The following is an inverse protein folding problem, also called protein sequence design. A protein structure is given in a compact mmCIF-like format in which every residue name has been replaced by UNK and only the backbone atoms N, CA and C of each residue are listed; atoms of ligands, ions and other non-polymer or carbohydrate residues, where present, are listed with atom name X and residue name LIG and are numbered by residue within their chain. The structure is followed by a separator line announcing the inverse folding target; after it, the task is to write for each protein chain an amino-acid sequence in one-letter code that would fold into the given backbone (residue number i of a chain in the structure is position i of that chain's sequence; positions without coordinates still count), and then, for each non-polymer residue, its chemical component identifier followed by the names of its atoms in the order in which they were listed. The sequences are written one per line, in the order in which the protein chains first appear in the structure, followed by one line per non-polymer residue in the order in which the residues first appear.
data_IF_216022401930
#
_entry.id   IF_216022401930
#
_cell.length_a   1.000
_cell.length_b   1.000
_cell.length_c   1.000
_cell.angle_alpha   90.00
_cell.angle_beta   90.00
_cell.angle_gamma   90.00
#
_symmetry.space_group_name_H-M   'P 1'
#
loop_
_entity.id
_entity.type
_entity.pdbx_description
1 polymer ?
#
# COMPACT_ATOMS: atom_id res chain seq x y z
N UNK A 1 8.91 -1.72 -36.01
CA UNK A 1 10.35 -1.43 -35.70
C UNK A 1 11.21 -1.87 -36.73
N UNK A 2 10.97 -2.74 -37.12
CA UNK A 2 12.06 -3.36 -38.29
C UNK A 2 12.06 -2.48 -39.78
N UNK A 3 11.22 -2.19 -40.03
CA UNK A 3 11.60 -1.21 -41.49
C UNK A 3 12.26 0.26 -40.93
N UNK A 4 13.07 0.86 -39.37
CA UNK A 4 13.52 1.92 -39.56
C UNK A 4 15.34 1.07 -39.17
N UNK A 5 15.66 0.24 -38.46
CA UNK A 5 16.38 -0.14 -38.23
C UNK A 5 17.75 -0.63 -39.45
N UNK A 6 16.71 -1.19 -40.54
CA UNK A 6 17.06 -1.38 -42.17
C UNK A 6 17.64 0.17 -42.82
N UNK A 7 17.19 1.17 -42.28
CA UNK A 7 17.62 2.23 -43.28
C UNK A 7 19.11 2.65 -42.75
N UNK A 8 19.15 2.50 -41.35
CA UNK A 8 20.50 2.86 -40.25
C UNK A 8 21.49 2.27 -41.22
N UNK A 9 21.20 1.43 -42.16
CA UNK A 9 22.37 1.24 -42.90
C UNK A 9 22.41 1.42 -44.33
N UNK A 10 21.71 2.08 -44.39
CA UNK A 10 21.50 3.47 -45.57
C UNK A 10 22.59 4.45 -45.99
N UNK A 11 23.47 4.76 -46.72
CA UNK A 11 23.65 6.33 -46.44
C UNK A 11 22.51 6.99 -46.30
N UNK A 12 22.92 8.11 -45.51
CA UNK A 12 22.02 9.19 -45.03
C UNK A 12 21.65 10.09 -45.84
N UNK A 13 22.85 10.24 -47.61
CA UNK A 13 22.22 10.98 -48.29
C UNK A 13 21.94 10.45 -49.43
N UNK A 14 20.99 8.91 -49.31
CA UNK A 14 20.06 8.14 -50.26
C UNK A 14 18.69 8.19 -49.52
N UNK A 15 18.75 9.05 -48.85
CA UNK A 15 16.88 9.07 -47.55
C UNK A 15 16.20 10.10 -47.99
N UNK A 16 15.37 10.00 -48.29
CA UNK A 16 14.29 11.02 -48.49
C UNK A 16 14.18 12.11 -47.15
N UNK A 17 14.26 13.32 -47.49
CA UNK A 17 13.93 14.48 -46.25
C UNK A 17 13.03 14.10 -45.01
N UNK A 18 11.83 13.13 -45.55
CA UNK A 18 10.76 12.55 -44.27
C UNK A 18 11.86 11.40 -43.87
N UNK A 19 12.36 10.39 -44.45
CA UNK A 19 13.12 9.30 -43.40
C UNK A 19 14.03 9.51 -42.69
N UNK A 20 14.54 10.64 -43.22
CA UNK A 20 15.80 11.43 -42.47
C UNK A 20 15.35 12.04 -40.85
N UNK A 21 14.31 12.82 -41.32
CA UNK A 21 13.34 13.20 -39.80
C UNK A 21 12.86 12.11 -38.93
N UNK A 22 11.91 10.95 -39.61
CA UNK A 22 11.90 10.01 -38.74
C UNK A 22 12.93 9.26 -38.30
N UNK A 23 14.48 8.88 -38.60
CA UNK A 23 15.51 8.55 -38.24
C UNK A 23 15.80 9.42 -37.28
N UNK A 24 16.12 10.74 -37.47
CA UNK A 24 16.48 11.34 -36.53
C UNK A 24 15.68 11.71 -35.01
N UNK A 25 14.76 11.67 -35.49
CA UNK A 25 13.36 11.46 -34.30
C UNK A 25 13.66 10.16 -33.11
N UNK A 26 13.78 9.14 -33.90
CA UNK A 26 13.74 8.16 -33.29
C UNK A 26 15.34 7.73 -32.63
N UNK A 27 16.65 8.19 -32.96
CA UNK A 27 17.51 8.73 -32.19
C UNK A 27 17.79 9.48 -31.61
N UNK A 28 16.92 10.44 -31.22
CA UNK A 28 16.68 11.48 -30.16
C UNK A 28 15.79 10.69 -29.53
N UNK A 29 14.81 9.97 -29.49
CA UNK A 29 14.17 8.84 -28.74
C UNK A 29 14.86 8.15 -27.62
N UNK A 30 15.74 7.43 -28.69
CA UNK A 30 16.52 6.52 -28.04
C UNK A 30 17.75 6.60 -26.69
N UNK A 31 18.02 8.18 -27.51
CA UNK A 31 19.48 9.39 -26.96
C UNK A 31 18.30 9.40 -25.56
N UNK A 32 17.53 10.09 -25.35
CA UNK A 32 16.60 10.34 -24.07
C UNK A 32 16.62 8.99 -23.35
N UNK A 33 16.06 7.79 -23.96
CA UNK A 33 15.84 7.01 -23.11
C UNK A 33 17.17 6.22 -22.66
N UNK A 34 18.32 6.36 -23.22
CA UNK A 34 19.91 6.25 -22.57
C UNK A 34 20.35 7.22 -21.76
N UNK A 35 20.63 8.25 -21.71
CA UNK A 35 20.53 9.00 -20.95
C UNK A 35 19.83 9.43 -19.53
N UNK A 36 18.45 9.55 -19.55
CA UNK A 36 17.53 8.76 -18.66
C UNK A 36 17.37 7.82 -17.56
N UNK A 37 18.18 6.78 -18.16
CA UNK A 37 18.64 5.42 -17.90
C UNK A 37 19.79 5.48 -16.95
N UNK A 38 20.64 6.37 -17.45
CA UNK A 38 22.34 6.74 -16.52
C UNK A 38 21.79 7.63 -15.36
N UNK A 39 21.23 8.36 -15.68
CA UNK A 39 20.40 9.55 -14.45
C UNK A 39 20.18 8.84 -13.32
N UNK A 40 19.02 7.67 -13.54
CA UNK A 40 18.56 6.57 -12.48
C UNK A 40 19.61 5.97 -11.89
N UNK A 41 20.71 5.27 -12.41
CA UNK A 41 21.68 3.99 -12.06
C UNK A 41 21.99 4.30 -10.83
N UNK A 42 22.20 5.54 -10.28
CA UNK A 42 22.57 5.23 -8.91
C UNK A 42 21.26 5.05 -7.46
N UNK A 43 20.20 4.70 -8.20
CA UNK A 43 19.13 4.32 -7.36
C UNK A 43 18.63 2.98 -7.59
N UNK A 44 18.81 2.40 -9.13
CA UNK A 44 18.30 1.00 -9.45
C UNK A 44 19.01 0.60 -8.65
N UNK A 45 19.63 0.24 -7.77
CA UNK A 45 20.31 -1.24 -7.10
C UNK A 45 19.84 -0.90 -5.93
N UNK A 46 18.58 -0.18 -5.30
CA UNK A 46 17.97 -0.47 -3.77
C UNK A 46 18.52 -1.11 -3.47
N UNK A 47 17.68 -2.35 -4.41
CA UNK A 47 17.44 -3.73 -3.61
C UNK A 47 18.42 -4.40 -3.17
N UNK A 48 20.02 -4.24 -3.66
CA UNK A 48 21.06 -4.88 -3.07
C UNK A 48 21.42 -4.89 -2.31
N UNK A 49 22.02 -6.25 -1.64
CA UNK A 49 22.79 -6.03 -0.22
C UNK A 49 24.23 -5.46 -0.12
N UNK A 50 23.66 -3.82 1.22
CA UNK A 50 24.86 -3.29 1.06
C UNK A 50 24.88 -1.86 -0.39
N UNK A 51 23.70 -1.53 -0.31
CA UNK A 51 23.09 -0.65 -0.82
C UNK A 51 23.68 1.10 -0.05
N UNK A 52 24.53 1.75 -0.39
CA UNK A 52 24.36 2.96 0.89
C UNK A 52 23.87 4.09 -0.14
N UNK A 53 23.71 5.35 0.38
CA UNK A 53 23.00 6.44 -0.23
C UNK A 53 24.18 7.47 0.11
N UNK A 54 24.79 7.32 -1.12
CA UNK A 54 26.04 8.77 -0.78
C UNK A 54 25.75 9.70 -0.31
N UNK A 55 26.92 11.00 0.12
CA UNK A 55 26.48 12.02 0.89
C UNK A 55 25.58 13.54 -0.18
N UNK A 56 26.59 12.90 -1.53
CA UNK A 56 26.21 13.31 -2.33
C UNK A 56 24.76 13.55 -2.77
N UNK A 57 24.05 12.42 -2.69
CA UNK A 57 22.74 11.93 -3.23
C UNK A 57 21.61 12.48 -1.56
N UNK A 58 22.20 12.38 -0.90
CA UNK A 58 21.30 12.63 0.64
C UNK A 58 21.37 14.52 0.12
N UNK A 59 22.19 14.83 0.03
CA UNK A 59 22.47 16.72 -0.03
C UNK A 59 21.18 17.17 -1.11
N UNK A 60 21.52 16.06 -2.40
CA UNK A 60 20.56 16.37 -3.16
C UNK A 60 19.06 16.56 -2.93
N UNK A 61 18.82 15.45 -2.19
CA UNK A 61 17.35 14.96 -1.87
C UNK A 61 16.66 16.41 -0.85
N UNK A 62 17.97 16.27 0.17
CA UNK A 62 17.60 17.95 0.83
C UNK A 62 17.03 18.84 0.35
N UNK A 63 17.57 19.34 -0.59
CA UNK A 63 17.85 20.76 -1.58
C UNK A 63 16.58 20.39 -2.10
N UNK A 64 16.65 19.46 -2.69
CA UNK A 64 15.20 19.05 -3.54
C UNK A 64 13.81 19.38 -2.50
N UNK A 65 13.79 18.88 -1.50
CA UNK A 65 12.67 19.04 -0.47
C UNK A 65 12.70 20.04 0.41
N UNK A 66 13.76 20.94 0.20
CA UNK A 66 13.36 22.33 0.93
C UNK A 66 13.66 23.18 -0.16
N UNK A 67 13.77 23.10 -1.58
CA UNK A 67 13.59 24.02 -2.63
C UNK A 67 12.13 25.17 -2.73
N UNK A 68 12.55 26.66 -3.04
CA UNK A 68 11.42 27.61 -2.64
C UNK A 68 11.42 28.27 -3.82
N UNK A 69 12.45 28.14 -5.03
CA UNK A 69 12.76 29.11 -6.07
C UNK A 69 11.33 28.70 -7.15
N UNK A 70 11.57 29.52 -8.31
CA UNK A 70 10.42 30.04 -9.11
C UNK A 70 10.37 28.74 -10.23
N UNK A 71 10.95 27.87 -10.18
CA UNK A 71 10.86 27.32 -11.04
C UNK A 71 9.50 26.05 -10.99
N UNK A 72 8.41 26.19 -12.45
CA UNK A 72 7.84 25.31 -12.52
C UNK A 72 7.66 23.89 -12.58
N UNK A 73 8.84 23.39 -13.10
CA UNK A 73 8.81 21.75 -13.58
C UNK A 73 9.19 21.36 -12.07
N UNK A 74 9.98 21.91 -10.86
CA UNK A 74 10.27 21.50 -9.26
C UNK A 74 8.75 22.04 -8.75
N UNK A 75 8.01 22.78 -9.02
CA UNK A 75 7.27 22.76 -8.18
C UNK A 75 6.09 21.67 -8.84
N UNK A 76 6.13 21.63 -9.89
CA UNK A 76 5.14 19.92 -10.31
C UNK A 76 5.75 18.79 -10.15
N UNK A 77 7.09 18.95 -9.59
CA UNK A 77 7.33 17.50 -8.68
C UNK A 77 7.02 17.24 -7.72
N UNK A 78 6.51 18.42 -6.77
CA UNK A 78 6.03 18.41 -5.30
C UNK A 78 4.81 17.52 -4.71
N UNK A 79 3.80 17.61 -6.18
CA UNK A 79 2.60 16.89 -6.39
C UNK A 79 2.82 15.36 -6.89
N UNK A 80 4.21 15.08 -7.57
CA UNK A 80 4.43 14.02 -7.63
C UNK A 80 4.50 12.47 -6.79
N UNK A 81 3.75 11.26 -6.53
CA UNK A 81 4.10 10.72 -5.55
C UNK A 81 5.45 10.47 -5.44
N UNK A 82 5.31 10.09 -3.76
CA UNK A 82 6.50 10.47 -3.03
C UNK A 82 7.93 9.53 -3.36
N UNK A 83 7.77 8.44 -3.55
CA UNK A 83 8.45 7.27 -4.26
C UNK A 83 9.27 8.27 -5.47
N UNK A 84 8.43 8.62 -6.68
CA UNK A 84 9.02 9.05 -7.67
C UNK A 84 10.18 10.62 -7.15
N UNK A 85 9.28 11.51 -6.07
CA UNK A 85 10.25 12.33 -6.13
C UNK A 85 11.56 12.47 -5.42
N UNK A 86 11.37 10.93 -4.51
CA UNK A 86 12.44 10.74 -3.75
C UNK A 86 13.91 9.80 -4.76
N UNK A 87 13.31 9.15 -5.95
CA UNK A 87 14.47 8.66 -6.85
C UNK A 87 15.06 10.15 -7.74
N UNK A 88 13.73 11.20 -8.07
CA UNK A 88 14.39 11.82 -8.80
C UNK A 88 15.58 12.75 -7.63
N UNK A 89 14.92 13.24 -6.66
CA UNK A 89 15.44 14.11 -5.55
C UNK A 89 17.56 13.30 -5.16
N UNK A 90 17.08 11.71 -5.53
CA UNK A 90 18.44 11.50 -5.37
C UNK A 90 19.68 11.39 -6.44
N UNK A 91 18.60 11.62 -7.67
CA UNK A 91 19.89 11.29 -8.66
C UNK A 91 19.82 12.52 -9.83
N UNK A 92 19.31 14.31 -9.42
CA UNK A 92 18.54 14.59 -9.82
C UNK A 92 19.36 16.29 -9.14
N UNK A 93 20.36 17.14 -9.23
CA UNK A 93 19.99 18.70 -8.57
C UNK A 93 18.85 19.17 -9.22
N UNK A 94 18.31 20.36 -8.23
CA UNK A 94 17.80 21.49 -8.74
C UNK A 94 18.32 22.19 -9.96
N UNK A 95 19.13 22.29 -10.49
CA UNK A 95 20.13 23.28 -11.06
C UNK A 95 19.86 22.04 -12.47
N UNK A 96 19.82 20.73 -12.49
CA UNK A 96 19.64 19.82 -13.20
C UNK A 96 18.05 19.90 -14.40
N UNK A 97 17.35 19.80 -12.92
CA UNK A 97 15.89 19.85 -13.55
C UNK A 97 15.52 21.17 -14.04
N UNK A 98 15.93 22.35 -13.62
CA UNK A 98 16.09 23.75 -14.18
C UNK A 98 16.57 24.04 -15.52
N UNK A 99 17.53 23.04 -15.90
CA UNK A 99 18.42 22.92 -17.01
C UNK A 99 18.04 22.38 -18.48
N UNK A 100 16.87 21.48 -17.96
CA UNK A 100 17.10 19.88 -18.87
C UNK A 100 15.98 20.06 -19.63
N UNK A 101 16.15 19.65 -20.85
CA UNK A 101 15.84 20.34 -22.18
C UNK A 101 14.17 19.22 -21.90
N UNK A 102 12.94 19.78 -22.08
CA UNK A 102 11.98 19.45 -22.54
C UNK A 102 11.45 17.97 -22.46
N UNK A 103 11.65 17.52 -23.48
CA UNK A 103 11.89 15.93 -23.61
C UNK A 103 12.22 15.06 -22.64
N UNK A 104 13.73 15.58 -22.61
CA UNK A 104 14.79 14.88 -21.28
C UNK A 104 14.25 14.46 -19.85
N UNK A 105 13.80 15.72 -19.49
CA UNK A 105 12.98 15.47 -18.51
C UNK A 105 11.84 14.66 -18.20
N UNK A 106 10.87 15.00 -19.41
CA UNK A 106 9.90 14.05 -19.48
C UNK A 106 10.13 12.33 -19.37
N UNK A 107 11.43 11.86 -20.05
CA UNK A 107 12.00 10.77 -20.03
C UNK A 107 12.36 10.25 -18.60
N UNK A 108 13.17 10.65 -18.12
CA UNK A 108 13.86 10.67 -16.90
C UNK A 108 12.54 10.67 -15.79
N UNK A 109 11.45 11.33 -15.61
CA UNK A 109 9.99 11.52 -15.21
C UNK A 109 9.63 10.12 -15.57
N UNK A 110 9.29 9.70 -16.56
CA UNK A 110 9.18 8.79 -16.87
C UNK A 110 9.31 7.16 -16.73
N UNK A 111 10.54 7.05 -16.54
CA UNK A 111 11.77 6.14 -16.05
C UNK A 111 10.92 6.19 -15.15
N UNK A 112 11.39 6.88 -14.06
CA UNK A 112 11.50 7.66 -12.72
C UNK A 112 10.14 6.24 -12.18
N UNK A 113 8.72 6.88 -12.85
CA UNK A 113 7.59 5.88 -12.66
C UNK A 113 8.08 4.69 -12.49
N UNK A 114 8.42 4.34 -13.91
CA UNK A 114 8.85 2.69 -13.67
C UNK A 114 9.21 1.85 -12.89
N UNK A 115 10.60 2.47 -12.65
CA UNK A 115 11.45 1.98 -11.35
C UNK A 115 10.37 2.02 -9.91
N UNK A 116 9.66 3.33 -9.70
CA UNK A 116 9.22 3.42 -8.84
C UNK A 116 8.70 1.87 -7.63
N UNK A 117 7.68 1.45 -8.01
CA UNK A 117 7.26 0.24 -7.76
C UNK A 117 8.66 -1.15 -6.95
N UNK A 118 9.70 -0.78 -7.73
CA UNK A 118 10.62 -1.60 -7.41
C UNK A 118 11.31 -1.09 -6.29
N UNK A 119 11.79 0.09 -6.33
CA UNK A 119 13.00 0.16 -5.49
C UNK A 119 12.62 1.38 -4.14
N UNK A 120 11.72 1.94 -4.55
CA UNK A 120 11.21 2.45 -3.38
C UNK A 120 10.83 1.94 -2.50
N UNK A 121 10.14 0.36 -2.35
CA UNK A 121 10.38 -0.06 -0.92
C UNK A 121 11.49 -0.60 -0.20
N UNK A 122 12.56 -0.51 -1.11
CA UNK A 122 13.99 -0.45 -0.47
C UNK A 122 13.95 1.06 0.15
N UNK A 123 13.99 1.92 -0.91
CA UNK A 123 14.67 3.42 0.00
C UNK A 123 13.47 4.12 1.15
N UNK A 124 12.20 3.47 1.21
CA UNK A 124 11.33 4.37 1.99
C UNK A 124 11.71 4.13 3.52
N UNK A 125 12.25 2.61 3.77
CA UNK A 125 12.69 2.48 5.19
C UNK A 125 14.48 2.58 5.18
N UNK A 126 14.82 3.29 4.37
CA UNK A 126 16.51 3.39 4.22
C UNK A 126 16.95 4.39 5.44
N UNK A 127 17.68 4.14 6.30
CA UNK A 127 17.77 5.27 7.47
C UNK A 127 18.48 6.58 7.01
N UNK A 128 19.32 6.63 6.26
CA UNK A 128 20.21 7.73 5.74
C UNK A 128 18.77 8.69 5.43
N UNK A 129 17.78 8.17 4.12
CA UNK A 129 16.61 8.83 3.99
C UNK A 129 15.80 9.58 4.80
N UNK A 130 15.69 8.19 5.64
CA UNK A 130 14.69 8.87 7.09
C UNK A 130 15.11 9.62 7.06
N UNK A 131 16.67 10.19 7.61
CA UNK A 131 16.76 11.42 8.36
C UNK A 131 17.03 12.83 7.55
N UNK A 132 17.21 12.48 6.38
CA UNK A 132 17.53 13.62 5.65
C UNK A 132 15.48 14.38 5.14
N UNK A 133 14.46 13.78 4.93
CA UNK A 133 13.29 13.58 5.28
C UNK A 133 13.01 14.38 6.68
N UNK A 134 13.29 13.46 7.66
CA UNK A 134 12.61 14.39 8.66
C UNK A 134 13.48 15.60 9.15
N UNK A 135 14.77 16.06 8.73
CA UNK A 135 15.40 17.17 8.91
C UNK A 135 14.71 18.09 7.81
N UNK A 136 14.11 17.66 7.20
CA UNK A 136 13.70 18.78 6.31
C UNK A 136 12.51 19.54 6.53
N UNK A 137 12.42 21.09 6.08
CA UNK A 137 10.89 21.80 6.33
C UNK A 137 9.34 21.59 5.63
N UNK A 138 9.41 20.39 4.65
CA UNK A 138 8.48 20.40 3.91
C UNK A 138 7.89 19.38 4.55
N UNK A 139 7.27 19.73 5.78
CA UNK A 139 5.82 19.24 6.36
C UNK A 139 4.70 18.44 5.60
N UNK A 140 4.39 18.73 4.53
CA UNK A 140 3.22 18.18 3.48
C UNK A 140 4.17 17.36 3.05
N UNK A 141 5.38 17.00 2.60
CA UNK A 141 6.25 15.70 1.53
C UNK A 141 6.21 15.24 3.30
N UNK A 142 6.77 15.21 4.36
CA UNK A 142 7.05 13.95 5.36
C UNK A 142 5.45 13.45 5.90
N UNK A 143 4.40 14.08 5.70
CA UNK A 143 3.13 13.95 6.14
C UNK A 143 3.21 12.47 4.82
N UNK A 144 2.99 12.37 3.54
CA UNK A 144 3.19 11.92 2.30
C UNK A 144 3.85 10.54 2.18
N UNK A 145 5.03 11.04 2.64
CA UNK A 145 6.09 10.17 3.04
C UNK A 145 5.89 9.43 3.97
N UNK A 146 5.65 9.75 5.06
CA UNK A 146 5.00 8.91 6.32
C UNK A 146 3.75 7.80 5.77
N UNK A 147 2.62 8.39 5.30
CA UNK A 147 1.52 7.37 4.44
C UNK A 147 1.87 6.06 3.59
N UNK A 148 3.26 6.75 2.81
CA UNK A 148 3.67 5.95 1.73
C UNK A 148 4.64 4.55 2.95
N UNK A 149 5.66 4.94 3.53
CA UNK A 149 6.07 3.93 4.54
C UNK A 149 5.35 3.08 5.26
N UNK A 150 4.03 3.82 5.85
CA UNK A 150 3.27 2.81 6.90
C UNK A 150 2.62 1.94 5.62
N UNK A 151 2.12 2.31 4.36
CA UNK A 151 1.78 1.62 3.57
C UNK A 151 2.49 0.21 3.05
N UNK A 152 3.56 0.51 2.86
CA UNK A 152 4.74 -0.29 2.22
C UNK A 152 5.09 -1.27 3.69
N UNK A 153 5.13 -1.44 4.84
CA UNK A 153 5.20 -1.76 6.12
C UNK A 153 4.15 -3.00 6.42
N UNK A 154 2.90 -2.28 5.90
CA UNK A 154 1.57 -3.14 5.97
C UNK A 154 1.87 -3.97 5.00
N UNK A 155 2.33 -4.00 3.78
CA UNK A 155 2.77 -4.64 2.58
C UNK A 155 3.46 -5.50 2.56
N UNK A 156 4.99 -5.31 3.35
CA UNK A 156 5.87 -6.14 3.67
C UNK A 156 5.38 -7.30 5.12
N UNK A 157 4.27 -7.05 5.32
CA UNK A 157 3.24 -8.66 6.26
C UNK A 157 2.73 -8.87 6.11
N UNK A 158 2.15 -8.64 4.55
CA UNK A 158 1.59 -9.52 3.89
C UNK A 158 2.04 -10.94 3.47
N UNK A 159 1.00 -11.89 4.02
CA UNK A 159 0.70 -13.44 3.93
C UNK A 159 0.60 -13.58 2.26
N UNK A 160 -0.63 -13.84 2.32
CA UNK A 160 -1.06 -13.92 1.02
C UNK A 160 -2.59 -12.93 0.43
N UNK A 161 -2.95 -13.07 -0.50
CA UNK A 161 -4.28 -12.63 -1.07
C UNK A 161 -5.12 -13.62 -1.33
N UNK A 162 -6.39 -13.26 -1.64
CA UNK A 162 -7.86 -14.10 -1.87
C UNK A 162 -8.58 -13.04 -3.10
N UNK A 163 -9.37 -13.41 -3.88
CA UNK A 163 -9.85 -12.97 -4.87
C UNK A 163 -11.40 -13.74 -4.22
N UNK A 164 -12.38 -12.55 -3.95
CA UNK A 164 -13.93 -13.04 -3.35
C UNK A 164 -14.49 -11.87 -4.02
N UNK A 165 -15.77 -12.19 -4.36
CA UNK A 165 -16.18 -11.57 -5.39
C UNK A 165 -16.44 -9.85 -6.41
N UNK A 166 -15.15 -10.14 -7.01
CA UNK A 166 -14.50 -9.27 -8.05
C UNK A 166 -13.47 -8.19 -7.34
N UNK A 167 -13.17 -9.19 -5.61
CA UNK A 167 -12.01 -8.04 -4.82
C UNK A 167 -10.71 -8.64 -4.19
N UNK A 168 -9.51 -8.38 -4.47
CA UNK A 168 -9.04 -8.54 -3.37
C UNK A 168 -9.06 -8.07 -2.45
N UNK A 169 -8.51 -9.29 -1.54
CA UNK A 169 -8.26 -9.04 -0.14
C UNK A 169 -7.26 -9.81 -0.10
N UNK A 170 -6.23 -8.73 0.84
CA UNK A 170 -4.61 -9.04 1.00
C UNK A 170 -4.92 -9.42 2.96
N UNK A 171 -4.56 -10.49 2.73
CA UNK A 171 -4.34 -10.89 4.24
C UNK A 171 -3.14 -11.47 4.68
N UNK A 172 -2.95 -10.91 6.32
CA UNK A 172 -2.18 -10.82 6.83
C UNK A 172 -2.64 -11.65 7.97
N UNK A 173 -1.57 -11.39 9.28
CA UNK A 173 -1.55 -12.11 10.14
C UNK A 173 -1.17 -10.75 11.87
N UNK A 174 -2.22 -10.49 12.51
CA UNK A 174 -1.62 -9.86 13.62
C UNK A 174 -1.77 -10.74 14.86
N UNK A 175 -0.18 -11.19 15.04
CA UNK A 175 -0.09 -11.55 16.28
C UNK A 175 0.47 -10.22 17.35
N UNK A 176 -0.01 -10.17 18.65
CA UNK A 176 0.24 -9.23 19.63
C UNK A 176 -0.35 -7.67 19.51
N UNK A 177 -1.49 -7.58 18.91
CA UNK A 177 -2.25 -6.29 18.89
C UNK A 177 -3.22 -6.18 20.38
N UNK A 178 -2.33 -5.04 21.05
CA UNK A 178 -3.35 -4.89 22.27
C UNK A 178 -5.03 -4.56 22.29
N UNK A 179 -5.49 -3.43 21.09
CA UNK A 179 -6.41 -3.81 20.68
C UNK A 179 -7.37 -4.50 20.14
N UNK A 180 -7.16 -6.13 20.14
CA UNK A 180 -7.37 -7.06 19.32
C UNK A 180 -6.70 -8.49 20.53
N UNK A 181 -6.61 -7.59 21.54
CA UNK A 181 -6.28 -8.92 22.95
C UNK A 181 -7.24 -9.49 23.15
N UNK A 182 -8.53 -9.17 23.25
CA UNK A 182 -9.81 -9.93 23.70
C UNK A 182 -10.39 -11.28 22.55
N UNK A 183 -10.36 -10.50 20.76
CA UNK A 183 -10.16 -11.57 20.00
C UNK A 183 -8.81 -12.80 20.16
N UNK A 184 -8.28 -12.28 20.36
CA UNK A 184 -6.76 -12.84 20.59
C UNK A 184 -6.91 -14.18 21.54
N UNK A 185 -7.53 -14.05 22.55
CA UNK A 185 -7.78 -14.44 23.83
C UNK A 185 -9.02 -15.48 23.40
N UNK A 186 -9.59 -15.50 22.64
CA UNK A 186 -10.74 -16.35 22.29
C UNK A 186 -10.28 -16.99 21.08
N UNK A 187 -9.08 -16.44 20.25
CA UNK A 187 -8.39 -17.41 19.24
C UNK A 187 -8.00 -18.67 19.56
N UNK A 188 -8.42 -19.93 18.86
CA UNK A 188 -7.38 -20.73 19.36
C UNK A 188 -6.18 -21.09 18.99
N UNK A 189 -5.59 -20.30 18.17
CA UNK A 189 -3.67 -20.07 17.64
C UNK A 189 -3.53 -18.88 18.43
N UNK A 190 -4.28 -18.12 19.24
CA UNK A 190 -3.75 -16.57 19.57
C UNK A 190 -3.61 -16.02 18.73
N UNK A 191 -3.89 -15.84 17.76
CA UNK A 191 -3.86 -14.67 16.14
C UNK A 191 -5.15 -14.25 15.84
N UNK A 192 -4.93 -13.27 14.92
CA UNK A 192 -6.47 -12.74 14.03
C UNK A 192 -5.98 -12.68 12.82
N UNK A 193 -6.57 -13.24 12.09
CA UNK A 193 -6.14 -12.92 10.72
C UNK A 193 -7.42 -11.68 10.15
N UNK A 194 -6.44 -10.51 9.27
CA UNK A 194 -6.70 -9.38 9.00
C UNK A 194 -6.47 -9.43 7.20
N UNK A 195 -8.03 -9.17 6.86
CA UNK A 195 -8.30 -8.84 5.20
C UNK A 195 -8.68 -7.57 5.15
N UNK A 196 -7.50 -6.99 4.14
CA UNK A 196 -7.72 -5.75 4.20
C UNK A 196 -8.25 -5.83 2.54
N UNK A 197 -9.31 -5.09 1.92
CA UNK A 197 -9.62 -5.20 1.07
C UNK A 197 -8.65 -4.09 -0.03
N UNK A 198 -8.21 -4.21 -1.21
CA UNK A 198 -7.83 -3.32 -1.92
C UNK A 198 -8.45 -1.83 -2.49
N UNK A 199 -9.97 -2.48 -2.91
CA UNK A 199 -11.10 -1.01 -2.80
C UNK A 199 -11.41 -0.25 -1.66
N UNK A 200 -11.94 0.97 -1.72
CA UNK A 200 -12.12 1.81 -0.79
C UNK A 200 -13.42 1.39 -0.08
N UNK A 201 -13.40 0.44 1.11
CA UNK A 201 -14.97 -0.92 1.86
C UNK A 201 -13.93 -1.42 2.85
N UNK A 202 -14.90 -2.13 3.86
CA UNK A 202 -14.80 -2.51 4.73
C UNK A 202 -13.65 -3.73 4.68
N UNK A 203 -13.10 -3.66 5.77
CA UNK A 203 -12.11 -4.91 6.05
C UNK A 203 -12.96 -5.61 7.02
N UNK A 204 -12.07 -6.88 6.94
CA UNK A 204 -12.53 -8.27 8.23
C UNK A 204 -11.07 -8.50 9.08
N UNK A 205 -11.69 -9.10 10.03
CA UNK A 205 -10.85 -9.67 11.29
C UNK A 205 -11.42 -10.76 11.32
N UNK A 206 -11.22 -12.08 11.27
CA UNK A 206 -11.62 -13.62 11.46
C UNK A 206 -10.43 -14.14 12.52
N UNK A 207 -11.35 -14.93 13.26
CA UNK A 207 -10.51 -15.71 14.17
C UNK A 207 -11.11 -16.96 13.97
N UNK A 208 -10.81 -18.18 15.06
CA UNK A 208 -11.45 -19.57 14.58
C UNK A 208 -11.88 -19.86 16.40
N UNK A 209 -12.46 -19.90 17.03
CA UNK A 209 -12.61 -20.47 18.33
C UNK A 209 -13.08 -21.45 18.55
N UNK A 210 -12.88 -21.80 19.63
CA UNK A 210 -13.45 -23.44 20.61
C UNK A 210 -15.07 -23.24 20.45
N UNK A 211 -15.70 -24.71 20.09
CA UNK A 211 -17.25 -24.33 20.48
C UNK A 211 -17.46 -24.31 21.60
N UNK A 212 -18.11 -23.19 21.93
CA UNK A 212 -19.31 -22.98 23.09
C UNK A 212 -20.18 -22.46 22.94
N UNK A 213 -21.43 -22.90 23.35
CA UNK A 213 -22.18 -22.50 23.24
C UNK A 213 -23.37 -21.40 24.04
N UNK A 214 -22.45 -21.45 25.05
CA UNK A 214 -22.72 -20.02 26.00
C UNK A 214 -22.61 -18.98 25.12
N UNK A 215 -21.43 -19.02 24.33
CA UNK A 215 -21.02 -17.74 23.70
C UNK A 215 -21.62 -17.62 22.38
N UNK A 216 -21.96 -18.70 21.45
CA UNK A 216 -22.96 -18.93 20.84
C UNK A 216 -24.37 -17.88 21.00
N UNK A 217 -25.21 -18.66 22.29
CA UNK A 217 -26.85 -18.14 22.69
C UNK A 217 -26.25 -17.06 22.92
N UNK A 218 -24.96 -16.29 23.99
CA UNK A 218 -24.92 -14.84 23.96
C UNK A 218 -24.85 -13.94 22.92
N UNK A 219 -23.98 -14.64 22.11
CA UNK A 219 -23.61 -13.38 21.10
C UNK A 219 -24.55 -13.41 19.74
N UNK A 220 -24.85 -14.88 19.62
CA UNK A 220 -25.29 -14.73 17.90
C UNK A 220 -26.79 -15.47 18.11
N UNK A 221 -27.62 -15.74 19.12
CA UNK A 221 -28.78 -15.78 18.79
C UNK A 221 -28.78 -17.82 19.06
N UNK A 222 -28.18 -18.01 19.02
CA UNK A 222 -27.88 -19.85 18.90
C UNK A 222 -29.19 -20.08 19.70
N UNK A 223 -29.84 -21.10 18.77
CA UNK A 223 -31.12 -21.79 20.31
C UNK A 223 -30.36 -23.34 19.94
N UNK A 224 -29.95 -24.00 21.14
CA UNK A 224 -29.13 -25.19 21.08
C UNK A 224 -30.74 -26.25 21.35
N UNK A 225 -31.26 -26.29 21.20
CA UNK A 225 -32.78 -27.22 20.74
C UNK A 225 -33.31 -26.89 19.66
N UNK A 226 -32.85 -26.02 18.90
CA UNK A 226 -33.33 -25.97 17.42
C UNK A 226 -32.25 -26.13 16.70
N UNK A 227 -30.76 -25.96 16.76
CA UNK A 227 -29.62 -26.09 16.07
C UNK A 227 -28.67 -26.95 16.29
N UNK A 228 -28.64 -27.71 16.97
CA UNK A 228 -27.74 -28.98 17.39
C UNK A 228 -26.94 -29.41 16.42
N UNK A 229 -27.97 -29.98 15.35
CA UNK A 229 -27.31 -30.73 14.31
C UNK A 229 -27.54 -30.01 12.90
N UNK A 230 -27.74 -28.71 13.02
CA UNK A 230 -27.48 -27.82 11.82
C UNK A 230 -26.29 -27.98 11.23
N UNK A 231 -25.58 -28.38 10.13
CA UNK A 231 -24.62 -28.11 9.73
C UNK A 231 -24.31 -26.71 9.00
N UNK A 232 -23.09 -26.01 10.41
CA UNK A 232 -23.35 -24.80 9.38
C UNK A 232 -23.57 -23.62 9.63
N UNK A 233 -24.15 -23.62 11.32
CA UNK A 233 -24.83 -22.71 11.89
C UNK A 233 -24.48 -21.14 11.25
N UNK A 234 -25.49 -20.10 10.79
CA UNK A 234 -24.73 -19.09 10.35
C UNK A 234 -25.56 -17.65 10.73
N UNK A 235 -25.05 -16.91 11.94
CA UNK A 235 -25.70 -15.97 12.30
C UNK A 235 -25.02 -14.95 12.40
N UNK A 236 -25.73 -13.87 12.94
CA UNK A 236 -25.23 -12.17 13.50
C UNK A 236 -25.00 -11.96 14.71
N UNK A 237 -24.38 -10.78 14.86
CA UNK A 237 -24.22 -10.76 16.43
C UNK A 237 -25.20 -9.48 16.95
N UNK A 238 -25.51 -9.50 18.23
CA UNK A 238 -26.38 -9.01 18.97
C UNK A 238 -25.43 -7.28 19.32
N UNK A 239 -25.72 -5.87 18.66
CA UNK A 239 -24.83 -5.38 18.47
C UNK A 239 -24.37 -4.56 20.16
N UNK A 240 -25.11 -5.21 21.26
CA UNK A 240 -25.26 -4.06 22.30
C UNK A 240 -24.60 -5.29 23.41
N UNK A 241 -24.20 -6.58 22.72
CA UNK A 241 -23.27 -7.80 23.20
C UNK A 241 -22.01 -7.58 22.63
N UNK A 242 -21.45 -7.08 21.51
CA UNK A 242 -20.41 -6.57 20.82
C UNK A 242 -18.88 -6.20 21.76
N UNK A 243 -19.78 -5.22 22.86
CA UNK A 243 -18.55 -4.19 23.40
C UNK A 243 -18.19 -5.33 24.57
N UNK A 244 -18.94 -6.25 25.18
CA UNK A 244 -18.85 -6.90 26.72
C UNK A 244 -18.30 -8.69 25.92
N UNK A 245 -18.39 -8.87 24.77
CA UNK A 245 -18.03 -10.16 24.14
C UNK A 245 -16.62 -10.00 23.32
N UNK A 246 -16.56 -9.11 22.89
CA UNK A 246 -15.17 -8.86 21.90
C UNK A 246 -14.28 -7.47 22.06
N UNK A 247 -14.78 -6.84 23.13
CA UNK A 247 -14.03 -6.12 23.63
C UNK A 247 -14.70 -4.70 23.22
N UNK A 248 -14.02 -3.32 23.96
CA UNK A 248 -14.73 -2.15 23.31
C UNK A 248 -13.97 -1.96 22.27
N UNK A 249 -12.92 -1.84 22.03
CA UNK A 249 -12.23 -1.46 20.64
C UNK A 249 -12.75 -1.88 19.70
N UNK A 250 -13.19 -3.40 19.19
CA UNK A 250 -13.80 -4.23 18.26
C UNK A 250 -15.24 -3.03 18.07
N UNK A 251 -15.29 -2.82 19.29
CA UNK A 251 -17.16 -2.07 19.35
C UNK A 251 -17.10 -0.76 18.39
N UNK A 252 -15.89 -0.04 19.02
CA UNK A 252 -15.93 1.15 18.35
C UNK A 252 -15.27 1.11 16.57
N UNK A 253 -14.35 0.15 16.38
CA UNK A 253 -14.08 0.08 15.36
C UNK A 253 -14.62 -0.60 14.11
N UNK A 254 -16.19 -1.40 14.47
CA UNK A 254 -17.42 -1.67 13.97
C UNK A 254 -17.97 -0.52 13.76
N UNK A 255 -17.93 0.08 14.66
CA UNK A 255 -19.50 1.73 14.72
C UNK A 255 -18.39 2.39 13.62
N UNK A 256 -17.29 2.71 13.27
CA UNK A 256 -16.70 3.33 12.48
C UNK A 256 -16.88 2.78 10.89
N UNK A 257 -17.46 1.57 10.67
CA UNK A 257 -17.52 0.54 9.36
C UNK A 257 -18.84 1.05 8.16
N UNK A 258 -18.98 0.84 7.00
CA UNK A 258 -19.43 1.07 5.64
C UNK A 258 -20.71 0.34 6.23
N UNK A 259 -20.37 -0.72 6.53
CA UNK A 259 -21.59 -2.05 7.02
C UNK A 259 -22.69 -1.73 7.95
N UNK A 260 -21.90 -0.83 9.48
CA UNK A 260 -22.65 -0.77 10.22
C UNK A 260 -23.68 0.36 9.92
N UNK A 261 -22.88 1.37 9.36
CA UNK A 261 -23.94 2.48 9.09
C UNK A 261 -25.29 2.21 8.23
N UNK A 262 -25.06 0.85 7.88
CA UNK A 262 -26.34 0.29 6.40
C UNK A 262 -27.43 -0.62 7.65
N UNK A 263 -27.12 -0.76 8.76
CA UNK A 263 -27.93 -1.89 9.11
C UNK A 263 -28.70 -0.89 9.73
N UNK A 264 -29.60 0.03 10.02
CA UNK A 264 -30.62 1.07 10.07
C UNK A 264 -31.29 0.78 11.28
N UNK A 265 -30.66 0.98 12.32
CA UNK A 265 -30.89 0.09 13.77
C UNK A 265 -31.76 -0.57 14.32
N UNK A 266 -31.21 -2.13 13.81
CA UNK A 266 -31.09 -3.69 13.33
C UNK A 266 -30.38 -3.40 14.79
N UNK A 267 -31.46 -4.52 16.32
CA UNK A 267 -30.63 -4.82 17.43
C UNK A 267 -29.61 -6.06 17.33
N UNK A 268 -29.67 -6.45 15.49
CA UNK A 268 -28.27 -7.50 15.11
C UNK A 268 -27.49 -6.28 14.07
N UNK A 269 -26.12 -6.93 13.74
CA UNK A 269 -25.29 -6.28 13.51
C UNK A 269 -25.21 -7.17 11.87
N UNK A 270 -24.76 -7.09 11.13
CA UNK A 270 -24.38 -8.08 9.86
C UNK A 270 -22.38 -7.71 9.97
N UNK A 271 -22.12 -6.43 10.83
CA UNK A 271 -20.46 -6.72 11.15
C UNK A 271 -19.59 -7.55 11.96
N UNK A 272 -20.72 -8.35 12.28
CA UNK A 272 -20.03 -9.58 13.36
C UNK A 272 -21.13 -10.48 12.94
N UNK A 273 -20.68 -11.82 12.40
CA UNK A 273 -21.21 -12.70 11.95
C UNK A 273 -19.67 -14.18 12.68
N UNK A 274 -20.76 -15.13 12.67
CA UNK A 274 -20.41 -16.42 13.14
C UNK A 274 -21.12 -17.05 11.78
N UNK A 275 -19.89 -18.07 12.08
CA UNK A 275 -20.14 -19.64 11.26
C UNK A 275 -19.67 -20.71 12.00
N UNK A 276 -21.02 -21.80 12.78
CA UNK A 276 -20.21 -22.39 14.02
C UNK A 276 -20.64 -23.82 13.26
N UNK A 277 -19.73 -24.68 13.33
CA UNK A 277 -19.76 -25.87 13.08
C UNK A 277 -19.72 -26.81 14.39
N UNK A 278 -21.14 -27.62 14.59
CA UNK A 278 -21.55 -28.23 15.88
C UNK A 278 -20.04 -29.25 16.87
N UNK A 279 -20.17 -29.12 17.44
CA UNK A 279 -18.80 -30.24 17.99
C UNK A 279 -17.21 -29.66 17.86
N UNK A 280 -17.09 -28.63 16.78
CA UNK A 280 -15.66 -28.57 16.42
C UNK A 280 -15.07 -27.12 16.38
N UNK A 281 -15.83 -25.87 15.56
CA UNK A 281 -15.30 -25.09 16.02
C UNK A 281 -16.10 -24.02 15.58
N UNK A 282 -16.13 -22.58 16.02
CA UNK A 282 -16.56 -21.57 15.37
C UNK A 282 -15.65 -20.65 14.80
N UNK A 283 -16.17 -20.08 13.69
CA UNK A 283 -15.72 -18.93 12.66
C UNK A 283 -15.98 -17.74 13.01
N UNK A 284 -15.13 -16.60 13.60
CA UNK A 284 -16.09 -15.30 13.99
C UNK A 284 -15.16 -14.12 12.79
N UNK A 285 -16.00 -13.81 12.27
CA UNK A 285 -15.99 -12.48 11.38
C UNK A 285 -16.25 -11.08 11.36
N UNK A 286 -15.18 -10.30 12.03
CA UNK A 286 -15.97 -8.88 12.32
C UNK A 286 -15.21 -8.17 11.02
N UNK A 287 -16.57 -7.49 10.80
CA UNK A 287 -16.32 -6.44 9.85
C UNK A 287 -16.10 -4.94 10.36
N UNK A 288 -14.84 -4.39 9.77
CA UNK A 288 -14.16 -3.01 10.60
C UNK A 288 -13.99 -2.06 9.42
N UNK A 289 -14.14 -0.96 9.57
CA UNK A 289 -13.48 0.41 8.60
C UNK A 289 -12.05 -0.04 7.91
N UNK A 290 -11.78 0.26 7.02
CA UNK A 290 -10.15 0.00 6.29
C UNK A 290 -9.48 1.04 6.57
N UNK A 291 -9.98 1.85 7.30
CA UNK A 291 -9.14 2.86 8.05
C UNK A 291 -8.32 2.25 9.57
N UNK A 292 -9.57 1.68 10.11
CA UNK A 292 -9.00 0.65 11.37
C UNK A 292 -8.09 -0.88 10.92
N UNK A 293 -8.74 -1.31 9.98
CA UNK A 293 -7.89 -2.27 10.03
C UNK A 293 -6.41 -1.31 9.05
N UNK A 294 -5.78 -0.83 8.46
CA UNK A 294 -4.56 -0.21 8.68
C UNK A 294 -4.13 0.31 9.89
N UNK A 295 -4.75 0.85 10.85
CA UNK A 295 -4.67 1.23 11.94
C UNK A 295 -4.19 -0.19 12.52
N UNK A 296 -4.50 -1.76 12.38
CA UNK A 296 -4.06 -2.47 13.62
C UNK A 296 -3.23 -3.25 12.70
N UNK A 297 -2.54 -3.55 11.41
CA UNK A 297 -1.77 -3.58 10.68
C UNK A 297 -0.49 -2.89 10.88
N UNK A 298 -0.58 -1.27 11.11
CA UNK A 298 0.83 -0.27 11.16
C UNK A 298 1.47 -0.50 12.58
N UNK A 299 0.61 -0.84 13.76
CA UNK A 299 0.87 -1.61 15.03
C UNK A 299 2.12 -3.01 14.67
N UNK A 300 2.18 -3.17 13.75
CA UNK A 300 2.72 -4.66 13.67
C UNK A 300 4.71 -5.20 13.02
N UNK A 301 5.01 -3.71 12.60
CA UNK A 301 6.58 -3.29 12.50
C UNK A 301 7.13 -2.72 13.33
#
# INVERSE_FOLDING_TARGET
MDNALHLLHTRPQNLTVSQRAQILAQCKVLAFQSEASQVLDSVRDAGTPGFKVGKAAQRRLKNFLDWTGPSEKISNLKHSAPGVFMILGLCLSNRDVVRSKDGMFDEVLRQARLIDPEVTPHLVNHSEILKVVNSSSNNMFKARFEALREEQSIAASRISSIFVNGIYYYHYVAPTQPKLEPLIRLSFNGTVAVYLPELDIDGVLKITTAWDVVFLEKLFLFNKEAEYDAAGFTSCAYVTLVAHCLGQDIFNAMNASITRALDNQDPLTNCVKCQAFPGQVIIVEVTISKAECKNILTYMG
#
